data_IF_676079880003
#
_entry.id   IF_676079880003
#
_cell.length_a   1.000
_cell.length_b   1.000
_cell.length_c   1.000
_cell.angle_alpha   90.00
_cell.angle_beta   90.00
_cell.angle_gamma   90.00
#
_symmetry.space_group_name_H-M   'P 1'
#
loop_
_entity.id
_entity.type
_entity.pdbx_description
1 polymer ?
#
# COMPACT_ATOMS: atom_id res chain seq x y z
N UNK A 1 16.53 19.16 -6.28
CA UNK A 1 15.59 19.92 -6.32
C UNK A 1 15.59 20.70 -5.40
N UNK A 2 16.25 20.74 -3.99
CA UNK A 2 16.44 21.97 -3.20
C UNK A 2 15.22 22.00 -1.87
N UNK A 3 14.92 20.35 -2.03
CA UNK A 3 13.79 20.10 -1.05
C UNK A 3 14.21 19.25 0.22
N UNK A 4 14.23 19.78 1.15
CA UNK A 4 14.54 18.82 2.67
C UNK A 4 13.58 17.72 3.54
N UNK A 5 13.79 16.84 3.52
CA UNK A 5 12.90 15.81 3.71
C UNK A 5 12.96 15.84 5.46
N UNK A 6 12.18 15.27 6.54
CA UNK A 6 12.02 15.06 7.69
C UNK A 6 11.32 14.14 7.64
N UNK A 7 12.09 13.14 8.14
CA UNK A 7 11.63 11.04 8.09
C UNK A 7 10.92 10.80 9.46
N UNK A 8 9.74 10.64 9.76
CA UNK A 8 9.17 10.11 10.54
C UNK A 8 9.42 8.59 11.12
N UNK A 9 9.86 8.30 11.78
CA UNK A 9 10.71 6.65 11.87
C UNK A 9 9.96 5.65 12.38
N UNK A 10 9.56 4.45 11.97
CA UNK A 10 8.36 3.88 12.29
C UNK A 10 9.49 2.80 13.86
N UNK A 11 8.37 2.51 14.94
CA UNK A 11 8.84 1.92 15.60
C UNK A 11 9.36 0.16 15.00
N UNK A 12 10.05 -0.74 16.02
CA UNK A 12 10.20 -2.18 15.75
C UNK A 12 8.51 -2.93 15.51
N UNK A 13 7.58 -2.70 15.65
CA UNK A 13 6.13 -3.07 15.16
C UNK A 13 5.86 -2.09 13.73
N UNK A 14 6.59 -1.63 13.65
CA UNK A 14 5.89 -0.61 11.94
C UNK A 14 4.95 0.40 12.30
N UNK A 15 4.68 0.94 13.40
CA UNK A 15 4.19 2.02 14.17
C UNK A 15 4.69 3.20 13.95
N UNK A 16 4.14 4.41 13.69
CA UNK A 16 4.67 5.77 13.58
C UNK A 16 3.60 6.07 14.47
N UNK A 17 4.56 7.58 15.21
CA UNK A 17 4.44 8.30 16.19
C UNK A 17 3.38 9.75 15.83
N UNK A 18 2.40 9.87 15.89
CA UNK A 18 1.69 11.33 15.32
C UNK A 18 2.34 12.56 16.11
N UNK A 19 2.45 12.65 17.52
CA UNK A 19 3.09 13.19 17.60
C UNK A 19 4.79 13.61 17.45
N UNK A 20 5.43 12.91 16.63
CA UNK A 20 6.79 13.16 16.12
C UNK A 20 6.62 13.53 14.91
N UNK A 21 5.34 13.37 14.09
CA UNK A 21 5.12 14.14 12.66
C UNK A 21 4.56 15.46 12.84
N UNK A 22 4.07 16.13 14.40
CA UNK A 22 3.49 17.27 14.33
C UNK A 22 5.23 18.19 15.43
N UNK A 23 5.88 17.53 15.70
CA UNK A 23 7.53 18.17 16.26
C UNK A 23 7.80 17.87 14.95
N UNK A 24 8.40 17.45 13.88
CA UNK A 24 9.21 17.29 12.85
C UNK A 24 8.21 18.53 11.67
N UNK A 25 7.40 19.65 12.22
CA UNK A 25 7.15 20.67 11.23
C UNK A 25 7.87 21.64 11.62
N UNK A 26 8.11 22.87 10.75
CA UNK A 26 8.92 23.59 10.48
C UNK A 26 8.67 24.77 9.87
N UNK A 27 9.06 26.21 9.93
CA UNK A 27 8.17 27.43 9.23
C UNK A 27 8.59 27.20 8.20
N UNK A 28 9.06 26.31 7.29
CA UNK A 28 9.27 25.95 5.78
C UNK A 28 8.78 24.60 5.53
N UNK A 29 7.78 23.96 6.30
CA UNK A 29 7.50 22.68 6.22
C UNK A 29 6.19 23.37 4.92
N UNK A 30 6.02 22.33 3.87
CA UNK A 30 4.96 22.43 3.00
C UNK A 30 4.15 21.53 2.62
N UNK A 31 4.68 20.31 2.97
CA UNK A 31 3.60 19.17 2.61
C UNK A 31 3.84 18.25 3.95
N UNK A 32 3.01 16.90 4.02
CA UNK A 32 2.96 15.86 4.74
C UNK A 32 2.44 14.90 3.78
N UNK A 33 3.32 14.01 3.85
CA UNK A 33 3.42 12.94 2.57
C UNK A 33 3.18 11.26 3.16
N UNK A 34 2.23 11.00 3.06
CA UNK A 34 2.41 9.19 3.86
C UNK A 34 1.75 8.50 2.79
N UNK A 35 1.77 7.03 3.28
CA UNK A 35 1.23 5.87 2.57
C UNK A 35 -0.13 5.93 3.52
N UNK A 36 -1.48 5.48 2.96
CA UNK A 36 -2.65 4.78 4.07
C UNK A 36 -2.11 3.40 4.70
N UNK A 37 -1.44 2.40 3.91
CA UNK A 37 -1.41 0.67 4.60
C UNK A 37 0.13 0.64 4.10
N UNK A 38 0.73 0.22 5.04
CA UNK A 38 2.04 -0.77 5.10
C UNK A 38 2.33 -2.06 3.51
N UNK A 39 2.98 -2.18 2.78
CA UNK A 39 2.77 -2.89 1.96
C UNK A 39 3.64 -4.11 2.28
N UNK A 40 4.64 -4.06 3.60
CA UNK A 40 5.48 -5.06 4.14
C UNK A 40 4.41 -5.26 5.64
N UNK A 41 4.41 -4.74 6.61
CA UNK A 41 3.57 -4.47 7.72
C UNK A 41 2.04 -5.11 7.63
N UNK A 42 1.11 -4.22 6.35
CA UNK A 42 0.01 -4.64 6.84
C UNK A 42 -0.50 -3.07 7.84
N UNK A 43 0.09 -2.52 8.47
CA UNK A 43 -0.21 -1.64 9.82
C UNK A 43 -0.90 -0.74 8.72
N UNK A 44 -1.75 0.08 8.98
CA UNK A 44 -2.40 1.06 8.73
C UNK A 44 -2.37 2.69 9.39
N UNK A 45 -2.12 3.87 8.63
CA UNK A 45 -1.90 4.89 9.20
C UNK A 45 -3.09 5.70 9.63
N UNK A 46 -3.63 6.06 11.04
CA UNK A 46 -4.72 7.27 10.62
C UNK A 46 -4.60 8.58 9.79
N UNK A 47 -5.07 8.11 8.84
CA UNK A 47 -4.54 9.42 8.24
C UNK A 47 -5.92 11.06 8.04
N UNK A 48 -6.69 10.07 8.31
CA UNK A 48 -7.53 11.33 9.44
C UNK A 48 -7.00 12.33 10.39
N UNK A 49 -6.55 11.75 11.40
CA UNK A 49 -5.63 11.95 12.45
C UNK A 49 -4.50 12.62 11.84
N UNK A 50 -3.58 12.61 10.97
CA UNK A 50 -2.59 13.26 10.10
C UNK A 50 -3.28 14.26 9.36
N UNK A 51 -4.25 14.81 8.66
CA UNK A 51 -5.08 15.61 7.69
C UNK A 51 -5.78 16.18 8.62
N UNK A 52 -5.90 16.14 9.95
CA UNK A 52 -6.29 17.06 11.06
C UNK A 52 -4.73 17.98 10.88
N UNK A 53 -3.75 17.13 11.40
CA UNK A 53 -2.01 18.04 11.68
C UNK A 53 -1.83 18.71 10.48
N UNK A 54 -1.99 18.20 9.00
CA UNK A 54 -1.82 18.82 8.33
C UNK A 54 -2.92 20.32 8.00
N UNK A 55 -4.03 20.38 7.95
CA UNK A 55 -4.96 21.01 8.34
C UNK A 55 -4.31 22.39 9.40
N UNK A 56 -4.58 21.77 10.51
CA UNK A 56 -3.94 22.93 11.67
C UNK A 56 -2.86 23.59 11.60
N UNK A 57 -1.95 22.84 10.64
CA UNK A 57 -0.73 23.68 10.18
C UNK A 57 -0.48 24.26 8.79
N UNK A 58 -1.39 23.93 8.07
CA UNK A 58 -1.99 24.63 6.67
C UNK A 58 -0.91 24.38 5.87
N UNK A 59 -1.09 23.02 5.25
CA UNK A 59 0.58 22.45 5.22
C UNK A 59 -0.56 21.19 4.03
N UNK A 60 -0.13 21.15 3.14
CA UNK A 60 -0.70 20.07 1.88
C UNK A 60 -0.53 18.59 2.13
N UNK A 61 -1.84 17.85 2.64
CA UNK A 61 -1.59 16.60 2.64
C UNK A 61 -1.50 15.65 1.77
N UNK A 62 -0.96 14.46 1.39
CA UNK A 62 -0.56 13.95 -0.07
C UNK A 62 -0.53 12.19 0.35
N UNK A 63 -1.76 11.92 0.27
CA UNK A 63 -1.57 10.43 0.25
C UNK A 63 -1.39 9.15 -0.48
N UNK A 64 -0.96 8.43 -0.62
CA UNK A 64 -0.73 6.93 -1.15
C UNK A 64 -1.48 6.04 -0.33
N UNK A 65 -2.53 5.94 -1.26
CA UNK A 65 -3.53 4.47 -0.86
C UNK A 65 -3.56 3.40 -1.68
N UNK A 66 -2.59 3.17 -2.48
CA UNK A 66 -2.03 1.83 -3.24
C UNK A 66 -2.61 0.52 -2.66
N UNK A 67 -2.18 0.56 -1.37
CA UNK A 67 -2.86 -1.02 -0.60
C UNK A 67 -4.52 -0.49 0.10
N UNK A 68 -4.93 0.44 -0.48
CA UNK A 68 -5.88 0.49 0.53
C UNK A 68 -7.13 1.42 -0.51
N UNK A 69 -6.83 1.91 -1.88
CA UNK A 69 -7.73 1.71 -3.23
C UNK A 69 -8.36 0.56 -3.02
N UNK A 70 -9.84 0.75 -3.05
CA UNK A 70 -11.00 -0.61 -3.04
C UNK A 70 -11.28 -1.48 -1.53
N UNK A 71 -10.60 -1.32 -0.96
CA UNK A 71 -10.42 -2.29 0.30
C UNK A 71 -11.22 -1.24 1.62
N UNK A 72 -10.82 -0.40 1.34
CA UNK A 72 -11.02 0.53 2.68
C UNK A 72 -11.86 1.87 2.22
N UNK A 73 -12.88 2.59 2.84
CA UNK A 73 -13.13 3.27 2.91
C UNK A 73 -12.37 5.06 2.66
N UNK A 74 -12.45 5.39 2.17
CA UNK A 74 -11.13 6.91 2.27
C UNK A 74 -12.42 7.81 1.74
N UNK A 75 -12.74 8.99 2.35
CA UNK A 75 -13.37 10.23 2.28
C UNK A 75 -12.31 11.54 1.82
N UNK A 76 -11.95 12.01 0.86
CA UNK A 76 -10.87 13.45 0.93
C UNK A 76 -11.18 14.51 1.74
N UNK A 77 -12.75 14.69 1.59
CA UNK A 77 -12.93 15.69 2.37
C UNK A 77 -12.72 15.58 3.90
N UNK A 78 -13.55 14.37 4.67
CA UNK A 78 -13.30 14.12 6.33
C UNK A 78 -11.54 14.16 6.86
N UNK A 79 -11.44 13.37 5.65
CA UNK A 79 -9.35 13.06 6.15
C UNK A 79 -8.90 14.34 5.67
N UNK A 80 -9.40 15.44 4.82
CA UNK A 80 -8.43 16.41 4.76
C UNK A 80 -7.71 16.39 3.67
N UNK A 81 -7.61 15.57 2.77
CA UNK A 81 -6.94 14.87 1.65
C UNK A 81 -7.13 16.05 0.33
N UNK A 82 -5.39 16.11 0.64
CA UNK A 82 -5.01 17.65 -1.05
C UNK A 82 -4.85 16.59 -2.17
N UNK A 83 -4.27 16.07 -1.79
CA UNK A 83 -3.93 14.97 -2.83
C UNK A 83 -3.68 13.33 -3.08
N UNK A 84 -4.82 12.50 -3.30
CA UNK A 84 -4.69 11.04 -3.32
C UNK A 84 -4.12 10.61 -4.41
N UNK A 85 -3.37 9.21 -4.27
CA UNK A 85 -2.76 8.67 -5.29
C UNK A 85 -3.31 7.12 -5.23
N UNK A 86 -3.31 6.42 -6.49
CA UNK A 86 -3.45 5.20 -6.41
C UNK A 86 -3.32 3.88 -7.14
N UNK A 87 -3.06 2.59 -7.26
CA UNK A 87 -2.58 2.13 -8.67
C UNK A 87 -4.06 1.44 -8.37
N UNK A 88 -4.15 1.20 -9.91
CA UNK A 88 -5.38 0.50 -10.20
C UNK A 88 -5.10 -1.06 -10.44
N UNK A 89 -3.88 -1.55 -10.17
CA UNK A 89 -3.67 -3.04 -10.42
C UNK A 89 -3.68 -3.86 -9.13
N UNK A 90 -4.02 -3.60 -7.72
CA UNK A 90 -3.61 -3.98 -6.71
C UNK A 90 -5.27 -4.02 -5.92
N UNK A 91 -5.67 -3.80 -5.17
CA UNK A 91 -7.14 -3.78 -4.63
C UNK A 91 -8.45 -3.03 -5.34
N UNK A 92 -7.56 -2.59 -6.34
CA UNK A 92 -9.18 -2.39 -7.05
C UNK A 92 -9.29 -3.25 -8.29
N UNK A 93 -8.45 -3.84 -8.60
CA UNK A 93 -8.27 -5.38 -9.73
C UNK A 93 -8.44 -5.21 -10.73
N UNK A 94 -7.92 -4.07 -11.40
CA UNK A 94 -7.82 -3.59 -12.92
C UNK A 94 -6.43 -4.24 -13.25
N UNK A 95 -6.29 -3.64 -14.64
CA UNK A 95 -4.98 -3.91 -15.31
C UNK A 95 -3.88 -2.87 -14.67
N UNK A 96 -2.85 -3.89 -14.69
CA UNK A 96 -1.75 -3.12 -15.10
C UNK A 96 -1.35 -1.79 -15.70
N UNK A 97 -1.12 -0.99 -15.50
CA UNK A 97 -0.46 0.31 -15.94
C UNK A 97 -1.60 1.25 -15.49
N UNK A 98 -2.27 1.46 -14.83
CA UNK A 98 -3.27 1.72 -14.77
C UNK A 98 -3.51 2.32 -13.06
N UNK A 99 -4.16 3.75 -12.61
CA UNK A 99 -4.21 4.24 -11.41
C UNK A 99 -4.91 5.50 -11.21
N UNK A 100 -4.53 6.30 -10.72
CA UNK A 100 -4.90 7.64 -10.66
C UNK A 100 -4.35 8.53 -9.74
N UNK A 101 -5.26 10.12 -9.54
CA UNK A 101 -4.94 11.04 -8.48
C UNK A 101 -6.07 11.95 -8.49
N UNK A 102 -6.18 11.97 -7.52
CA UNK A 102 -6.95 12.99 -7.17
C UNK A 102 -6.66 14.27 -6.55
N UNK A 103 -6.94 15.46 -7.14
CA UNK A 103 -6.43 16.71 -6.58
C UNK A 103 -7.23 17.58 -6.18
N UNK A 104 -7.04 18.29 -5.15
CA UNK A 104 -8.53 19.18 -4.52
C UNK A 104 -8.39 20.14 -5.01
N UNK A 105 -9.48 20.63 -5.56
CA UNK A 105 -9.70 21.92 -5.92
C UNK A 105 -9.12 23.40 -5.28
N UNK A 106 -8.19 23.78 -6.13
CA UNK A 106 -7.07 25.35 -5.50
C UNK A 106 -5.76 24.66 -5.45
N UNK A 107 -5.29 23.08 -5.41
CA UNK A 107 -4.37 22.84 -5.49
C UNK A 107 -3.54 22.56 -6.51
N UNK A 108 -2.55 23.32 -6.43
CA UNK A 108 -1.18 23.72 -8.09
C UNK A 108 -0.21 22.59 -8.49
N UNK A 109 -0.56 21.72 -9.30
CA UNK A 109 0.18 20.46 -9.40
C UNK A 109 0.84 21.09 -11.25
N UNK A 110 2.25 21.30 -10.95
CA UNK A 110 3.46 21.13 -12.22
C UNK A 110 2.89 20.14 -12.52
N UNK A 111 3.28 20.04 -14.33
CA UNK A 111 3.60 18.43 -14.80
C UNK A 111 4.43 17.85 -14.61
N UNK A 112 4.94 16.64 -14.82
CA UNK A 112 6.37 15.86 -14.77
C UNK A 112 6.33 15.93 -16.46
N UNK A 113 5.26 15.40 -16.68
CA UNK A 113 5.73 15.38 -18.43
C UNK A 113 4.88 16.14 -19.14
N UNK A 114 5.22 16.12 -20.19
CA UNK A 114 4.56 17.47 -21.21
C UNK A 114 4.01 16.75 -22.92
N UNK A 115 3.10 16.67 -23.78
CA UNK A 115 3.56 15.91 -25.15
C UNK A 115 1.81 16.12 -25.44
N UNK A 116 1.69 15.53 -26.65
CA UNK A 116 0.55 15.46 -27.48
C UNK A 116 -0.97 14.98 -26.34
N UNK A 117 -1.80 15.96 -26.35
CA UNK A 117 -2.68 15.72 -25.18
C UNK A 117 -3.90 15.58 -26.03
N UNK A 118 -3.94 15.28 -27.19
CA UNK A 118 -4.97 15.49 -28.02
C UNK A 118 -6.00 16.44 -28.41
N UNK A 119 -6.02 17.42 -27.44
CA UNK A 119 -6.51 18.72 -27.43
C UNK A 119 -5.81 19.81 -27.92
N UNK A 120 -6.69 21.06 -27.64
CA UNK A 120 -5.94 22.87 -28.42
C UNK A 120 -4.51 22.37 -29.43
N UNK A 121 -4.43 21.68 -30.33
CA UNK A 121 -3.71 20.89 -31.31
C UNK A 121 -2.69 22.32 -31.45
N UNK A 122 -3.20 23.36 -31.70
CA UNK A 122 -2.63 24.66 -32.43
C UNK A 122 -1.49 25.55 -31.15
N UNK A 123 -2.23 25.16 -30.24
CA UNK A 123 -1.37 25.59 -28.78
C UNK A 123 0.04 25.07 -28.46
N UNK A 124 1.05 25.71 -28.72
CA UNK A 124 2.37 25.46 -28.88
C UNK A 124 2.76 25.45 -27.04
N UNK A 125 1.87 25.58 -25.87
CA UNK A 125 1.90 25.12 -25.28
C UNK A 125 1.10 23.78 -24.23
N UNK A 126 1.63 22.70 -23.42
CA UNK A 126 0.64 21.96 -23.13
C UNK A 126 -0.38 23.07 -22.34
N UNK A 127 -1.58 22.12 -21.91
CA UNK A 127 -2.84 22.51 -21.28
C UNK A 127 -2.47 22.59 -19.97
N UNK A 128 -3.21 23.59 -19.57
CA UNK A 128 -2.77 23.75 -17.86
C UNK A 128 -4.27 23.56 -17.60
N UNK A 129 -5.16 23.64 -17.84
CA UNK A 129 -6.28 22.81 -17.40
C UNK A 129 -6.45 21.64 -16.83
N UNK A 130 -7.01 21.12 -15.80
CA UNK A 130 -7.01 19.88 -15.21
C UNK A 130 -8.11 18.94 -15.79
N UNK A 131 -7.96 18.03 -16.08
CA UNK A 131 -6.95 16.92 -15.68
C UNK A 131 -6.08 17.33 -17.02
N UNK A 132 -6.44 17.30 -18.16
CA UNK A 132 -5.69 17.24 -19.12
C UNK A 132 -4.06 17.53 -18.92
N UNK A 133 -3.85 18.72 -18.19
CA UNK A 133 -2.28 19.13 -17.34
C UNK A 133 -1.61 18.19 -17.28
N UNK A 134 -2.38 17.10 -16.42
CA UNK A 134 -0.61 15.60 -15.89
C UNK A 134 -1.19 14.69 -16.72
N UNK A 135 -1.92 14.86 -17.84
CA UNK A 135 -2.29 13.24 -18.77
C UNK A 135 -1.89 13.97 -20.32
N UNK A 136 -0.17 13.54 -20.57
CA UNK A 136 0.66 13.41 -21.71
C UNK A 136 0.23 12.20 -22.19
N UNK A 137 0.45 12.75 -24.00
CA UNK A 137 0.50 11.15 -24.78
C UNK A 137 -1.61 10.85 -24.89
N UNK A 138 -1.47 10.19 -25.51
CA UNK A 138 -2.22 8.81 -25.45
C UNK A 138 -2.93 8.03 -24.37
N UNK A 139 -3.75 8.30 -23.82
CA UNK A 139 -4.21 7.30 -22.96
C UNK A 139 -4.38 6.32 -22.68
N UNK A 140 -4.40 5.31 -21.77
CA UNK A 140 -4.12 3.98 -21.69
C UNK A 140 -5.67 3.51 -21.86
N UNK A 141 -6.18 3.42 -22.95
CA UNK A 141 -7.88 3.54 -22.88
C UNK A 141 -8.80 1.99 -23.00
N UNK A 142 -7.65 1.10 -23.21
CA UNK A 142 -7.64 -0.42 -22.88
C UNK A 142 -7.85 -0.91 -21.23
N UNK A 143 -6.98 -0.42 -20.71
CA UNK A 143 -6.62 -0.51 -19.20
C UNK A 143 -7.97 0.42 -19.05
N UNK A 144 -7.94 1.47 -19.09
CA UNK A 144 -8.99 2.41 -18.49
C UNK A 144 -10.20 1.76 -18.86
N UNK A 145 -10.64 1.29 -19.35
CA UNK A 145 -11.85 0.20 -19.79
C UNK A 145 -11.73 -0.63 -18.77
N UNK A 146 -11.11 -1.73 -18.66
CA UNK A 146 -10.79 -2.25 -17.58
C UNK A 146 -10.89 -2.07 -16.31
N UNK A 147 -10.34 -0.90 -15.66
CA UNK A 147 -10.40 -0.67 -14.46
C UNK A 147 -11.61 -0.18 -14.06
N UNK A 148 -12.61 0.57 -15.24
CA UNK A 148 -14.18 1.13 -15.29
C UNK A 148 -14.40 -0.43 -15.24
N UNK A 149 -14.61 -1.93 -15.82
CA UNK A 149 -15.03 -2.89 -15.42
C UNK A 149 -14.85 -3.35 -13.99
N UNK A 150 -13.45 -3.24 -13.41
CA UNK A 150 -13.39 -3.89 -12.15
C UNK A 150 -13.93 -3.25 -10.75
N UNK A 151 -14.16 -1.81 -11.28
CA UNK A 151 -15.08 -0.98 -10.27
C UNK A 151 -16.63 -1.19 -10.40
N UNK A 152 -16.56 -1.49 -11.35
CA UNK A 152 -18.24 -1.91 -11.38
C UNK A 152 -18.64 -3.31 -10.74
N UNK A 153 -17.45 -4.09 -11.08
CA UNK A 153 -17.41 -5.35 -10.20
C UNK A 153 -17.45 -5.03 -8.71
N UNK A 154 -16.21 -4.12 -8.33
CA UNK A 154 -16.54 -3.69 -6.53
C UNK A 154 -17.62 -3.37 -6.24
N UNK A 155 -18.24 -2.36 -6.90
CA UNK A 155 -19.45 -2.19 -6.43
C UNK A 155 -20.92 -2.90 -6.55
N UNK A 156 -20.45 -4.14 -7.04
CA UNK A 156 -21.41 -5.23 -6.84
C UNK A 156 -21.33 -5.94 -6.64
N UNK A 157 -20.10 -6.12 -5.78
CA UNK A 157 -19.71 -7.42 -4.83
C UNK A 157 -19.86 -6.70 -3.29
N UNK A 158 -19.46 -5.19 -2.63
CA UNK A 158 -19.30 -4.24 -2.09
C UNK A 158 -17.83 -4.67 -0.63
N UNK A 159 -17.20 -3.30 -1.48
CA UNK A 159 -15.81 -3.31 -1.02
C UNK A 159 -15.69 -3.88 0.49
N UNK A 160 -16.38 -3.83 1.71
CA UNK A 160 -16.97 -4.24 3.00
C UNK A 160 -16.77 -5.72 2.90
N UNK A 161 -17.85 -6.14 2.31
CA UNK A 161 -17.72 -7.55 2.04
C UNK A 161 -16.41 -8.45 1.26
N UNK A 162 -15.73 -8.05 0.29
CA UNK A 162 -14.73 -8.39 -0.13
C UNK A 162 -13.24 -8.32 1.53
N UNK A 163 -13.41 -6.75 1.99
CA UNK A 163 -12.43 -6.52 3.21
C UNK A 163 -12.88 -7.43 4.37
N UNK A 164 -13.91 -7.98 4.65
CA UNK A 164 -13.91 -8.60 5.57
C UNK A 164 -13.79 -9.84 5.33
N UNK A 165 -13.74 -10.35 4.04
CA UNK A 165 -13.14 -12.07 3.79
C UNK A 165 -11.64 -11.92 3.91
N UNK A 166 -11.05 -11.09 3.08
CA UNK A 166 -9.54 -11.02 3.17
C UNK A 166 -8.94 -11.29 4.44
N UNK A 167 -9.56 -10.22 5.02
CA UNK A 167 -9.34 -10.25 6.63
C UNK A 167 -9.65 -11.28 7.61
N UNK A 168 -10.42 -12.11 7.33
CA UNK A 168 -10.82 -13.01 7.99
C UNK A 168 -9.66 -14.19 7.20
N UNK A 169 -9.24 -14.52 6.26
CA UNK A 169 -8.24 -15.19 5.65
C UNK A 169 -6.97 -14.78 6.15
N UNK A 170 -6.57 -13.62 6.43
CA UNK A 170 -5.24 -12.98 6.57
C UNK A 170 -5.42 -13.68 8.46
N UNK A 171 -6.35 -13.15 9.23
CA UNK A 171 -6.49 -13.82 10.69
C UNK A 171 -6.09 -14.77 10.72
N UNK A 172 -6.42 -15.77 10.12
CA UNK A 172 -6.81 -17.53 10.38
C UNK A 172 -5.13 -17.72 9.84
N UNK A 173 -4.99 -17.09 8.60
CA UNK A 173 -2.87 -17.22 8.52
C UNK A 173 -2.18 -17.20 9.57
N UNK A 174 -2.42 -15.70 10.31
CA UNK A 174 -1.45 -14.98 11.43
C UNK A 174 -1.51 -16.30 12.68
N UNK A 175 -2.95 -16.45 12.78
CA UNK A 175 -3.20 -17.17 14.02
C UNK A 175 -2.89 -18.57 14.08
N UNK A 176 -2.45 -19.43 12.85
CA UNK A 176 -1.52 -20.64 12.26
C UNK A 176 -0.53 -20.67 12.66
N UNK A 177 0.01 -19.27 12.09
CA UNK A 177 1.72 -19.79 12.20
C UNK A 177 2.57 -18.50 13.21
N UNK A 178 1.43 -17.57 14.30
CA UNK A 178 2.41 -16.76 14.88
C UNK A 178 3.11 -17.64 16.16
N UNK A 179 2.91 -18.57 16.29
CA UNK A 179 3.60 -19.01 17.64
C UNK A 179 4.03 -20.96 16.98
N UNK A 180 4.36 -20.52 15.72
CA UNK A 180 5.21 -21.85 15.20
C UNK A 180 6.35 -21.59 15.54
N UNK A 181 7.72 -22.21 16.16
CA UNK A 181 8.81 -22.63 16.64
C UNK A 181 9.78 -22.21 15.29
N UNK A 182 10.44 -20.84 15.46
CA UNK A 182 11.16 -20.42 14.48
C UNK A 182 10.67 -19.34 13.24
N UNK A 183 9.36 -19.38 13.94
CA UNK A 183 8.72 -18.18 13.14
C UNK A 183 8.73 -16.54 13.88
N UNK A 184 8.75 -15.93 12.48
CA UNK A 184 8.99 -14.31 13.06
C UNK A 184 8.11 -13.72 12.51
N UNK A 185 7.16 -13.15 12.60
CA UNK A 185 6.02 -11.89 12.46
C UNK A 185 5.96 -10.99 12.68
N UNK A 186 6.29 -10.25 11.56
CA UNK A 186 6.27 -8.75 11.56
C UNK A 186 4.88 -7.73 11.38
N UNK A 187 5.28 -6.76 12.13
CA UNK A 187 4.20 -5.51 11.74
C UNK A 187 3.03 -5.55 13.40
N UNK A 188 1.89 -4.76 13.34
CA UNK A 188 0.97 -4.68 14.71
C UNK A 188 -0.29 -5.58 14.69
N UNK A 189 -0.27 -6.58 15.13
CA UNK A 189 -1.46 -7.33 15.61
C UNK A 189 -2.17 -7.58 16.73
N UNK A 190 -1.72 -6.46 17.48
CA UNK A 190 -2.85 -5.54 18.46
C UNK A 190 -4.26 -5.15 17.92
N UNK A 191 -4.16 -4.47 16.75
CA UNK A 191 -5.03 -4.15 15.90
C UNK A 191 -5.73 -4.43 14.77
N UNK A 192 -7.14 -4.67 14.68
CA UNK A 192 -7.89 -5.02 13.38
C UNK A 192 -8.00 -4.50 12.24
N UNK A 193 -7.86 -2.98 12.11
CA UNK A 193 -7.73 -2.18 11.37
C UNK A 193 -6.17 -2.35 10.29
N UNK A 194 -6.25 -3.17 9.89
CA UNK A 194 -4.75 -3.50 9.05
C UNK A 194 -5.05 -3.81 7.54
N UNK A 195 -4.08 -3.97 6.86
CA UNK A 195 -4.57 -4.23 5.53
C UNK A 195 -4.39 -6.05 5.42
N UNK A 196 -4.54 -6.90 4.65
CA UNK A 196 -4.22 -8.51 4.40
C UNK A 196 -3.00 -8.76 4.16
N UNK A 197 -2.01 -8.78 4.64
CA UNK A 197 -0.58 -8.68 4.67
C UNK A 197 -0.44 -9.48 5.75
N UNK A 198 0.59 -10.78 5.78
CA UNK A 198 1.58 -11.39 7.23
C UNK A 198 2.35 -11.06 6.28
N UNK A 199 3.33 -10.47 6.85
CA UNK A 199 5.13 -10.67 6.53
C UNK A 199 5.78 -11.84 7.60
N UNK A 200 6.59 -12.74 7.55
CA UNK A 200 7.41 -13.29 8.09
C UNK A 200 8.40 -13.69 7.85
N UNK A 201 9.92 -14.42 8.71
CA UNK A 201 10.56 -15.24 8.31
C UNK A 201 10.53 -16.20 9.38
N UNK A 202 11.19 -17.16 8.81
CA UNK A 202 11.60 -18.80 9.56
C UNK A 202 13.39 -18.38 9.95
N UNK A 203 13.31 -18.60 10.77
CA UNK A 203 14.66 -18.78 11.55
C UNK A 203 15.75 -17.73 10.94
N UNK A 204 17.26 -18.26 10.80
CA UNK A 204 17.92 -17.60 9.93
C UNK A 204 17.75 -18.02 8.23
N UNK A 205 17.17 -18.41 7.56
CA UNK A 205 16.96 -18.53 6.40
C UNK A 205 16.72 -17.69 4.92
N UNK A 206 17.04 -17.60 4.59
CA UNK A 206 16.63 -15.95 3.52
C UNK A 206 15.60 -16.13 3.11
N UNK A 207 15.00 -14.79 2.63
CA UNK A 207 13.69 -14.65 2.09
C UNK A 207 13.00 -15.21 0.93
N UNK A 208 14.22 -15.41 0.11
CA UNK A 208 13.89 -15.70 -1.54
C UNK A 208 14.07 -17.33 -1.32
N UNK A 209 14.85 -17.83 -0.46
CA UNK A 209 15.04 -19.08 -0.45
C UNK A 209 13.67 -20.03 -0.06
N UNK A 210 13.12 -19.23 1.36
CA UNK A 210 11.94 -19.74 1.71
C UNK A 210 10.58 -19.41 0.98
N UNK A 211 10.62 -18.43 0.10
CA UNK A 211 9.65 -18.06 -1.35
C UNK A 211 9.86 -18.81 -2.17
N UNK A 212 11.25 -19.62 -2.57
CA UNK A 212 11.14 -20.68 -3.78
C UNK A 212 10.98 -21.87 -3.43
N UNK A 213 11.25 -22.32 -2.45
CA UNK A 213 10.46 -23.77 -1.82
C UNK A 213 9.04 -23.71 -1.68
N UNK A 214 8.56 -22.30 -0.98
CA UNK A 214 6.74 -22.34 -1.16
C UNK A 214 6.37 -22.30 -2.46
N UNK A 215 6.89 -22.11 -3.49
CA UNK A 215 6.68 -22.52 -4.92
C UNK A 215 6.98 -23.24 -5.40
N UNK A 216 8.07 -23.73 -5.35
CA UNK A 216 8.31 -25.20 -5.91
C UNK A 216 7.42 -26.42 -5.32
N UNK A 217 7.64 -26.47 -4.27
CA UNK A 217 7.04 -27.96 -3.40
C UNK A 217 5.43 -28.18 -2.82
N UNK A 218 4.43 -26.34 -2.51
CA UNK A 218 3.44 -26.32 -2.50
C UNK A 218 2.50 -25.48 -3.57
N UNK A 219 3.42 -24.69 -4.69
CA UNK A 219 2.24 -23.75 -5.38
C UNK A 219 2.25 -22.61 -5.04
N UNK A 220 2.79 -22.50 -3.80
CA UNK A 220 2.04 -20.85 -2.94
C UNK A 220 3.05 -20.25 -3.35
N UNK A 221 2.90 -18.84 -4.42
CA UNK A 221 3.55 -17.64 -4.98
C UNK A 221 3.39 -16.62 -3.45
N UNK A 222 4.48 -16.05 -2.94
CA UNK A 222 4.79 -15.11 -1.96
C UNK A 222 5.26 -14.00 -2.88
N UNK A 223 6.34 -12.87 -1.67
CA UNK A 223 7.16 -12.25 -2.46
C UNK A 223 8.07 -12.15 -1.57
N UNK A 224 9.52 -12.49 -1.54
CA UNK A 224 9.94 -12.34 -0.99
C UNK A 224 11.49 -10.90 -0.87
N UNK A 225 11.75 -10.60 -0.07
CA UNK A 225 13.12 -9.67 -0.15
C UNK A 225 12.61 -8.00 0.24
N UNK A 226 13.27 -6.84 -0.21
CA UNK A 226 13.05 -5.54 0.45
C UNK A 226 11.86 -4.79 -0.08
N UNK A 227 10.94 -5.45 -0.84
CA UNK A 227 9.43 -4.80 -0.97
C UNK A 227 9.27 -3.69 -0.89
N UNK A 228 10.46 -3.01 -1.53
CA UNK A 228 10.40 -1.12 -1.88
C UNK A 228 10.05 -0.62 -0.89
N UNK A 229 10.38 -1.27 0.39
CA UNK A 229 9.99 -0.86 1.87
C UNK A 229 10.87 -0.44 2.31
N UNK A 230 12.47 0.23 1.96
CA UNK A 230 14.06 -0.25 2.88
C UNK A 230 13.80 0.44 4.25
N UNK A 231 13.07 1.63 4.71
CA UNK A 231 12.86 2.43 5.87
C UNK A 231 12.24 1.58 6.59
N UNK A 232 11.36 0.47 6.57
CA UNK A 232 10.69 -0.16 7.09
C UNK A 232 11.69 -1.33 7.03
N UNK A 233 12.13 -1.94 6.75
CA UNK A 233 13.06 -2.95 6.91
C UNK A 233 14.45 -2.70 7.80
N UNK A 234 14.62 -1.36 7.67
CA UNK A 234 15.44 -0.64 8.42
C UNK A 234 15.30 -0.91 10.13
N UNK A 235 13.68 -0.80 10.39
CA UNK A 235 13.04 -0.05 11.11
C UNK A 235 12.89 -1.69 12.05
N UNK A 236 12.43 -2.92 11.16
CA UNK A 236 12.23 -4.28 11.63
C UNK A 236 13.71 -4.95 11.60
N UNK A 237 14.73 -4.49 11.20
CA UNK A 237 16.18 -5.17 11.64
C UNK A 237 16.12 -6.34 10.32
N UNK A 238 15.35 -6.18 9.14
CA UNK A 238 15.24 -7.21 7.89
C UNK A 238 16.02 -6.60 6.82
N UNK A 239 17.09 -5.82 7.09
CA UNK A 239 17.75 -5.57 6.27
C UNK A 239 17.99 -6.34 5.32
N UNK A 240 19.33 -7.67 5.42
CA UNK A 240 20.38 -8.22 5.36
C UNK A 240 19.65 -9.52 4.76
N UNK A 241 18.46 -10.22 5.53
CA UNK A 241 17.73 -11.52 5.59
C UNK A 241 16.06 -11.17 4.50
N UNK A 242 16.15 -9.66 4.56
CA UNK A 242 14.20 -9.74 3.79
C UNK A 242 13.58 -10.38 4.37
N UNK A 243 12.10 -10.81 3.83
CA UNK A 243 11.05 -10.98 4.62
C UNK A 243 10.15 -11.61 3.47
N UNK A 244 9.21 -12.63 4.13
CA UNK A 244 8.43 -13.52 3.00
C UNK A 244 6.99 -13.08 3.31
N UNK A 245 6.45 -12.43 2.58
CA UNK A 245 5.24 -11.53 2.71
C UNK A 245 4.30 -12.30 2.09
N UNK A 246 2.80 -12.84 2.98
CA UNK A 246 1.87 -13.37 2.25
C UNK A 246 0.61 -12.41 2.07
N UNK A 247 0.43 -12.04 0.53
CA UNK A 247 -1.06 -11.33 0.59
C UNK A 247 -2.59 -11.92 0.48
N UNK A 248 -2.98 -11.48 0.83
CA UNK A 248 -4.38 -12.31 0.89
C UNK A 248 -5.70 -11.50 0.03
N UNK A 249 -6.59 -12.02 -0.76
CA UNK A 249 -7.33 -11.66 -1.38
C UNK A 249 -8.55 -12.18 -1.44
N UNK A 250 -9.82 -11.58 -1.37
CA UNK A 250 -11.31 -12.68 -1.41
C UNK A 250 -11.33 -13.81 -2.41
N UNK A 251 -10.40 -13.96 -3.06
CA UNK A 251 -10.39 -14.96 -4.16
C UNK A 251 -10.30 -16.13 -3.38
N UNK A 252 -9.43 -16.15 -2.45
CA UNK A 252 -8.17 -17.46 -1.61
C UNK A 252 -9.52 -17.95 -1.24
N UNK A 253 -9.51 -19.39 -1.09
CA UNK A 253 -10.17 -20.32 -0.46
C UNK A 253 -9.68 -20.50 1.25
N UNK A 254 -10.59 -21.18 2.09
CA UNK A 254 -9.87 -21.40 3.47
C UNK A 254 -8.74 -22.89 3.15
N UNK A 255 -9.01 -23.46 2.29
CA UNK A 255 -8.10 -24.44 2.00
C UNK A 255 -6.77 -24.24 1.52
N UNK A 256 -6.81 -22.90 0.73
CA UNK A 256 -4.81 -22.63 0.28
C UNK A 256 -4.77 -21.66 1.50
N UNK A 257 -5.08 -21.21 2.35
CA UNK A 257 -5.11 -20.73 4.11
C UNK A 257 -4.11 -21.30 4.71
N UNK A 258 -5.17 -22.37 4.97
CA UNK A 258 -4.57 -23.95 5.70
C UNK A 258 -3.29 -24.50 5.11
N UNK A 259 -3.41 -25.29 3.87
CA UNK A 259 -1.77 -25.30 2.99
C UNK A 259 -0.86 -24.70 3.53
N UNK A 260 -1.05 -23.00 3.42
CA UNK A 260 -0.17 -21.91 3.75
C UNK A 260 0.30 -22.48 5.08
N UNK A 261 -0.58 -22.25 5.94
CA UNK A 261 0.42 -22.75 7.66
C UNK A 261 0.85 -23.79 7.56
N UNK A 262 0.25 -25.17 7.36
CA UNK A 262 1.06 -25.95 7.09
C UNK A 262 2.60 -26.35 6.23
N UNK A 263 2.58 -25.26 4.99
CA UNK A 263 3.66 -25.12 4.37
C UNK A 263 4.88 -24.30 5.54
N UNK A 264 4.35 -23.48 6.01
CA UNK A 264 5.38 -22.81 7.22
C UNK A 264 5.51 -23.68 7.99
N UNK A 265 4.61 -24.31 8.82
CA UNK A 265 5.06 -26.03 9.66
C UNK A 265 6.23 -26.37 9.65
N UNK A 266 6.10 -27.48 8.35
CA UNK A 266 7.04 -28.19 8.04
C UNK A 266 8.44 -27.01 7.40
N UNK A 267 8.28 -26.65 6.59
CA UNK A 267 9.77 -25.54 6.34
C UNK A 267 10.39 -24.99 7.92
N UNK A 268 9.40 -25.06 8.86
CA UNK A 268 10.06 -24.35 10.36
C UNK A 268 10.65 -25.71 11.08
N UNK A 269 10.44 -26.84 11.16
CA UNK A 269 10.65 -28.32 11.83
C UNK A 269 11.96 -28.20 10.62
N UNK A 270 12.03 -28.25 9.34
CA UNK A 270 13.40 -28.55 8.94
C UNK A 270 14.82 -27.43 9.32
N UNK A 271 14.48 -26.43 10.00
CA UNK A 271 15.76 -25.38 10.23
C UNK A 271 16.43 -26.23 11.80
#
# INVERSE_FOLDING_TARGET
RGVELSIVKSDRKGNISYEEIEHEIRQNTKAIICTHGSNLTGNMIDIKRVGEIAKKHGLLFVVDASQTAGVYPIDVQEMHIDILCFTGHKSLLGPQGTGGMYVREGVKVRPLKTGGSGVQTYNKKHPAEMPTALEAGTLNGHGIAGLHASLSYLKTEGIEKIRKRELEHMWKFYRGVKNIPGVKVYGDFDTENRCPIVTLNIGEYDSSEVSDELLVTYGISTRPGAHCAPLMHEALGTVEQGAVRFSFSHYNTEEEVETAIRAIEELAEEE
#
